data_IF_968153037329
#
_entry.id   IF_968153037329
#
_cell.length_a   1.000
_cell.length_b   1.000
_cell.length_c   1.000
_cell.angle_alpha   90.00
_cell.angle_beta   90.00
_cell.angle_gamma   90.00
#
_symmetry.space_group_name_H-M   'P 1'
#
loop_
_entity.id
_entity.type
_entity.pdbx_description
1 polymer ?
#
# COMPACT_ATOMS: atom_id res chain seq x y z
N UNK A 1 17.93 10.84 -2.49
CA UNK A 1 16.83 9.95 -2.39
C UNK A 1 15.06 10.65 -2.70
N UNK A 2 14.58 11.67 -2.03
CA UNK A 2 13.45 12.36 -3.30
C UNK A 2 13.08 12.47 -4.56
N UNK A 3 14.40 12.08 -5.48
CA UNK A 3 14.47 11.75 -6.66
C UNK A 3 14.30 10.29 -7.32
N UNK A 4 14.05 9.43 -6.19
CA UNK A 4 14.46 7.97 -6.45
C UNK A 4 12.94 7.22 -6.39
N UNK A 5 12.07 8.01 -5.98
CA UNK A 5 10.61 7.79 -5.98
C UNK A 5 10.48 7.99 -7.40
N UNK A 6 10.04 6.74 -7.82
CA UNK A 6 9.48 6.71 -9.49
C UNK A 6 7.88 7.89 -9.75
N UNK A 7 7.57 8.33 -8.55
CA UNK A 7 6.57 9.47 -8.66
C UNK A 7 7.35 11.01 -8.90
N UNK A 8 8.39 10.88 -8.78
CA UNK A 8 9.60 12.03 -8.62
C UNK A 8 9.41 12.34 -10.12
N UNK A 9 9.79 11.27 -11.26
CA UNK A 9 10.64 11.46 -12.13
C UNK A 9 9.72 12.11 -13.25
N UNK A 10 7.99 11.87 -13.26
CA UNK A 10 7.62 12.44 -14.50
C UNK A 10 7.12 14.19 -14.18
N UNK A 11 6.91 14.38 -12.77
CA UNK A 11 6.40 15.05 -12.17
C UNK A 11 7.52 16.24 -12.08
N UNK A 12 8.66 16.10 -11.65
CA UNK A 12 9.55 17.43 -11.41
C UNK A 12 10.73 17.14 -12.25
N UNK A 13 10.74 17.26 -13.39
CA UNK A 13 12.05 16.38 -14.69
C UNK A 13 12.90 17.81 -14.57
N UNK A 14 12.84 18.84 -14.13
CA UNK A 14 13.75 20.07 -14.34
C UNK A 14 14.57 20.15 -13.19
N UNK A 15 15.06 19.93 -12.00
CA UNK A 15 16.21 19.54 -11.64
C UNK A 15 16.52 18.22 -10.73
N UNK A 16 17.75 17.67 -11.31
CA UNK A 16 18.06 16.30 -10.98
C UNK A 16 18.90 16.94 -10.00
N UNK A 17 18.57 16.48 -8.27
CA UNK A 17 19.88 16.77 -7.30
C UNK A 17 20.53 15.52 -7.13
N UNK A 18 20.32 14.24 -7.58
CA UNK A 18 21.44 13.40 -7.49
C UNK A 18 21.91 12.00 -8.77
N UNK A 19 22.51 12.30 -8.97
CA UNK A 19 23.01 11.37 -10.36
C UNK A 19 23.63 10.11 -9.61
N UNK A 20 23.61 9.25 -10.53
CA UNK A 20 23.50 7.76 -9.96
C UNK A 20 24.93 7.10 -10.81
N UNK A 21 26.01 7.27 -9.59
CA UNK A 21 26.95 6.63 -10.56
C UNK A 21 27.63 5.35 -9.87
N UNK A 22 27.52 4.05 -10.76
CA UNK A 22 27.34 2.91 -10.51
C UNK A 22 26.94 2.36 -8.95
N UNK A 23 27.24 2.15 -8.15
CA UNK A 23 26.60 1.66 -6.92
C UNK A 23 26.42 3.35 -6.07
N UNK A 24 27.53 4.25 -6.62
CA UNK A 24 27.03 5.20 -5.83
C UNK A 24 26.12 6.50 -6.49
N UNK A 25 26.26 7.47 -5.53
CA UNK A 25 24.97 8.87 -5.82
C UNK A 25 26.09 9.96 -5.69
N UNK A 26 25.97 10.87 -6.66
CA UNK A 26 27.02 12.00 -6.26
C UNK A 26 25.61 13.42 -6.53
N UNK A 27 26.59 14.79 -5.83
CA UNK A 27 25.35 15.44 -6.25
C UNK A 27 25.52 16.18 -7.69
N UNK A 28 24.53 16.17 -8.46
CA UNK A 28 24.45 16.69 -9.45
C UNK A 28 25.26 18.16 -9.68
N UNK A 29 25.82 18.75 -11.04
CA UNK A 29 25.79 20.40 -11.56
C UNK A 29 25.52 20.75 -11.19
N UNK A 30 23.84 21.12 -11.28
CA UNK A 30 22.90 22.09 -11.26
C UNK A 30 22.21 22.02 -9.43
N UNK A 31 22.65 21.22 -8.91
CA UNK A 31 22.34 21.28 -7.26
C UNK A 31 22.99 21.83 -6.99
N UNK A 32 24.57 21.57 -6.92
CA UNK A 32 25.78 21.58 -6.61
C UNK A 32 25.73 23.55 -6.31
N UNK A 33 25.55 24.07 -7.68
CA UNK A 33 25.20 25.64 -8.15
C UNK A 33 24.32 25.66 -6.81
N UNK A 34 23.16 25.50 -6.77
CA UNK A 34 22.36 26.15 -5.92
C UNK A 34 22.88 25.82 -4.70
N UNK A 35 23.02 24.63 -3.80
CA UNK A 35 23.71 24.86 -2.56
C UNK A 35 24.82 25.82 -2.41
N UNK A 36 25.45 26.50 -3.45
CA UNK A 36 26.18 27.56 -3.17
C UNK A 36 25.37 28.66 -2.48
N UNK A 37 24.43 29.36 -2.79
CA UNK A 37 23.22 30.22 -1.77
C UNK A 37 23.28 29.48 -0.33
N UNK A 38 23.79 30.75 0.79
CA UNK A 38 23.52 29.78 2.27
C UNK A 38 22.33 29.67 2.47
N UNK A 39 21.12 30.73 2.37
CA UNK A 39 19.84 30.73 2.64
C UNK A 39 19.27 29.26 2.34
N UNK A 40 19.55 29.02 1.04
CA UNK A 40 19.16 27.76 0.46
C UNK A 40 19.61 26.71 0.95
N UNK A 41 20.98 26.77 1.24
CA UNK A 41 21.33 25.33 1.88
C UNK A 41 20.76 25.34 3.05
N UNK A 42 20.66 26.54 3.94
CA UNK A 42 20.29 26.42 5.90
C UNK A 42 19.37 25.28 5.54
N UNK A 43 17.94 26.24 4.51
CA UNK A 43 16.70 25.38 4.78
C UNK A 43 16.65 24.14 4.41
N UNK A 44 17.64 23.80 3.09
CA UNK A 44 17.55 22.00 2.88
C UNK A 44 17.71 21.50 4.03
N UNK A 45 19.37 21.48 4.87
CA UNK A 45 19.47 21.41 5.83
C UNK A 45 19.03 21.08 7.10
N UNK A 46 17.97 21.98 7.66
CA UNK A 46 16.85 22.20 8.52
C UNK A 46 15.86 21.04 7.59
N UNK A 47 15.10 21.20 6.53
CA UNK A 47 14.41 20.10 6.28
C UNK A 47 14.72 18.33 6.41
N UNK A 48 16.05 18.46 5.97
CA UNK A 48 16.74 16.89 5.89
C UNK A 48 16.68 16.64 7.40
N UNK A 49 17.09 17.80 8.44
CA UNK A 49 17.27 17.01 10.01
C UNK A 49 16.11 16.98 10.28
N UNK A 50 14.81 17.55 10.54
CA UNK A 50 13.33 17.08 10.50
C UNK A 50 13.08 16.05 9.44
N UNK A 51 13.41 15.57 8.52
CA UNK A 51 13.26 14.24 8.00
C UNK A 51 13.82 12.81 8.73
N UNK A 52 14.79 13.25 9.41
CA UNK A 52 15.95 12.68 9.83
C UNK A 52 15.18 12.26 11.26
N UNK A 53 14.94 12.88 12.11
CA UNK A 53 14.02 12.95 13.16
C UNK A 53 12.93 12.35 12.85
N UNK A 54 12.14 12.96 11.95
CA UNK A 54 10.89 12.08 12.05
C UNK A 54 10.66 10.96 11.41
N UNK A 55 11.74 10.06 10.89
CA UNK A 55 12.31 8.93 10.14
C UNK A 55 12.07 8.32 11.78
N UNK A 56 13.31 8.44 12.62
CA UNK A 56 13.85 8.58 14.07
C UNK A 56 12.87 7.91 14.99
N UNK A 57 11.75 9.03 14.72
CA UNK A 57 10.56 8.89 16.08
C UNK A 57 9.23 7.87 15.20
N UNK A 58 9.06 8.15 14.17
CA UNK A 58 7.74 7.52 13.76
C UNK A 58 8.22 5.97 12.70
N UNK A 59 8.84 5.85 11.77
CA UNK A 59 9.63 4.54 10.92
C UNK A 59 10.90 3.89 11.30
N UNK A 60 11.78 4.25 12.36
CA UNK A 60 12.61 3.54 12.55
C UNK A 60 12.37 1.88 13.00
N UNK A 61 11.00 1.74 13.23
CA UNK A 61 10.84 0.65 13.22
C UNK A 61 9.98 -0.60 12.60
N UNK A 62 10.48 -0.88 11.32
CA UNK A 62 10.05 -1.35 10.32
C UNK A 62 9.78 -2.85 10.02
N UNK A 63 8.44 -2.94 9.70
CA UNK A 63 7.91 -4.20 9.67
C UNK A 63 8.78 -5.43 8.66
N UNK A 64 9.74 -6.36 9.70
CA UNK A 64 10.12 -7.30 8.90
C UNK A 64 11.56 -6.64 7.41
N UNK A 65 11.49 -7.21 6.42
CA UNK A 65 12.08 -6.54 5.63
C UNK A 65 11.44 -5.15 4.66
N UNK A 66 10.69 -4.42 4.83
CA UNK A 66 9.96 -3.84 4.23
C UNK A 66 10.63 -2.36 5.07
N UNK A 67 9.98 -1.41 4.09
CA UNK A 67 9.88 -0.24 4.70
C UNK A 67 8.87 0.83 5.42
N UNK A 68 8.15 -0.12 5.39
CA UNK A 68 6.81 -0.30 5.99
C UNK A 68 6.76 -0.45 8.05
N UNK A 69 6.14 -0.16 8.49
CA UNK A 69 5.64 0.10 9.81
C UNK A 69 4.25 -0.07 10.16
N UNK A 70 3.99 -1.13 11.10
CA UNK A 70 2.88 -1.48 11.48
C UNK A 70 2.16 -1.09 11.85
N UNK A 71 0.89 -0.27 11.49
CA UNK A 71 -0.24 0.42 12.44
C UNK A 71 0.20 2.03 11.90
N UNK A 72 1.04 2.19 11.28
CA UNK A 72 0.98 3.81 10.26
C UNK A 72 0.41 3.78 9.25
N UNK A 73 0.27 5.17 8.80
CA UNK A 73 -1.25 5.29 7.61
C UNK A 73 -0.37 6.03 7.04
N UNK A 74 -0.67 4.94 5.14
CA UNK A 74 0.07 5.31 4.33
C UNK A 74 -1.02 5.24 3.18
N UNK A 75 -0.70 6.51 2.29
CA UNK A 75 -1.31 6.69 0.90
C UNK A 75 -1.30 5.49 -0.15
N UNK A 76 -2.24 5.57 -0.70
CA UNK A 76 -1.50 4.61 -1.91
C UNK A 76 0.01 4.79 -2.62
N UNK A 77 -0.06 5.87 -2.97
CA UNK A 77 1.33 6.76 -3.44
C UNK A 77 2.88 6.24 -2.66
N UNK A 78 2.58 6.40 -1.49
CA UNK A 78 3.44 6.23 -0.20
C UNK A 78 3.75 5.11 -0.53
N UNK A 79 2.52 3.95 0.07
CA UNK A 79 2.55 2.23 -0.31
C UNK A 79 3.56 1.92 -1.35
N UNK A 80 3.54 2.61 -2.65
CA UNK A 80 3.89 2.20 -3.40
C UNK A 80 5.25 2.52 -3.37
N UNK A 81 5.68 3.80 -3.34
CA UNK A 81 7.31 4.00 -3.13
C UNK A 81 7.53 3.46 -1.94
N UNK A 82 7.36 3.03 -1.03
CA UNK A 82 8.22 2.32 -0.32
C UNK A 82 8.21 0.74 -0.47
N UNK A 83 7.37 0.37 -1.51
CA UNK A 83 7.37 -1.09 -2.48
C UNK A 83 7.80 -0.91 -3.54
N UNK A 84 8.86 0.57 -3.63
CA UNK A 84 10.05 0.36 -4.49
C UNK A 84 9.36 0.17 -6.21
N UNK A 85 8.12 0.39 -6.14
CA UNK A 85 7.15 0.42 -7.76
C UNK A 85 8.31 1.74 -8.52
N UNK A 86 8.37 1.07 -9.55
CA UNK A 86 9.23 2.36 -10.99
C UNK A 86 8.15 3.17 -11.18
N UNK A 87 6.90 2.83 -10.92
CA UNK A 87 5.82 3.77 -11.66
C UNK A 87 5.07 4.31 -10.63
N UNK A 88 4.75 5.62 -10.49
CA UNK A 88 3.72 6.37 -9.73
C UNK A 88 2.16 5.95 -10.27
N UNK A 89 1.31 5.15 -8.96
CA UNK A 89 0.73 4.66 -9.38
C UNK A 89 -0.76 5.51 -9.01
N UNK A 90 -1.66 6.30 -9.92
CA UNK A 90 -3.08 6.44 -9.10
C UNK A 90 -3.89 5.91 -8.62
N UNK A 91 -4.52 6.29 -7.57
CA UNK A 91 -5.53 5.44 -6.54
C UNK A 91 -6.81 4.02 -7.48
N UNK A 92 -6.85 5.77 -8.48
CA UNK A 92 -7.77 4.63 -9.56
C UNK A 92 -7.51 3.35 -10.51
N UNK A 93 -5.89 3.54 -10.81
CA UNK A 93 -5.38 2.40 -11.29
C UNK A 93 -4.89 1.42 -10.49
N UNK A 94 -4.68 1.58 -9.21
CA UNK A 94 -4.82 0.35 -8.40
C UNK A 94 -6.64 -0.77 -7.99
N UNK A 95 -7.76 0.03 -7.84
CA UNK A 95 -8.49 0.04 -7.64
C UNK A 95 -8.85 -1.68 -6.54
N UNK A 96 -8.20 -0.85 -5.44
CA UNK A 96 -8.60 -2.05 -4.47
C UNK A 96 -7.24 -2.33 -3.94
N UNK A 97 -6.41 -3.46 -5.58
CA UNK A 97 -4.85 -4.11 -5.24
C UNK A 97 -4.77 -3.92 -6.83
N UNK A 98 -3.21 -4.19 -6.68
CA UNK A 98 -2.44 -3.95 -7.87
C UNK A 98 -1.37 -4.98 -7.37
N UNK A 99 -0.81 -5.89 -8.79
CA UNK A 99 0.44 -6.47 -8.68
C UNK A 99 1.65 -5.77 -9.58
N UNK A 100 2.53 -6.04 -8.96
CA UNK A 100 3.62 -4.78 -9.47
C UNK A 100 4.56 -6.37 -9.91
N UNK A 101 4.89 -6.59 -11.10
CA UNK A 101 5.62 -7.99 -11.63
C UNK A 101 7.11 -8.06 -11.00
N UNK A 102 7.97 -6.68 -10.81
CA UNK A 102 9.15 -6.51 -10.62
C UNK A 102 9.88 -6.44 -9.57
N UNK A 103 8.83 -5.71 -8.68
CA UNK A 103 9.11 -5.83 -7.20
C UNK A 103 8.77 -6.76 -7.07
N UNK A 104 7.45 -7.96 -7.25
CA UNK A 104 6.95 -9.02 -6.94
C UNK A 104 5.97 -8.76 -5.97
N UNK A 105 5.58 -7.44 -5.49
CA UNK A 105 4.60 -6.91 -4.02
C UNK A 105 3.26 -6.93 -4.91
N UNK A 106 2.51 -7.08 -3.51
CA UNK A 106 0.59 -7.25 -4.15
C UNK A 106 0.52 -6.32 -3.07
N UNK A 107 0.36 -4.99 -2.66
CA UNK A 107 -0.41 -4.51 -1.96
C UNK A 107 -2.21 -4.36 -2.40
N UNK A 108 -2.94 -4.46 -1.58
CA UNK A 108 -4.38 -5.02 -1.28
C UNK A 108 -4.99 -3.64 -0.21
N UNK A 109 -5.79 -2.84 -0.53
CA UNK A 109 -6.45 -1.28 -0.26
C UNK A 109 -7.85 -2.08 0.02
N UNK A 110 -8.07 -2.31 1.46
CA UNK A 110 -9.75 -2.23 2.05
C UNK A 110 -10.46 -0.88 2.44
N UNK A 111 -11.51 -0.51 2.19
CA UNK A 111 -12.62 0.26 2.56
C UNK A 111 -13.57 -0.66 3.12
N UNK A 112 -13.34 -0.66 4.47
CA UNK A 112 -13.74 -1.84 5.82
C UNK A 112 -15.57 -1.11 5.80
N UNK A 113 -15.70 0.36 5.98
CA UNK A 113 -16.96 0.72 6.36
C UNK A 113 -17.85 1.27 4.82
N UNK A 114 -18.46 0.24 4.29
CA UNK A 114 -19.13 0.86 3.01
C UNK A 114 -20.72 1.02 3.52
N UNK A 115 -20.92 2.15 3.33
CA UNK A 115 -22.69 3.26 3.86
C UNK A 115 -23.54 1.84 3.59
N UNK A 116 -24.57 2.61 4.98
CA UNK A 116 -25.52 1.62 5.39
C UNK A 116 -26.45 1.22 4.31
N UNK A 117 -26.48 2.00 3.00
CA UNK A 117 -27.69 1.56 2.19
C UNK A 117 -27.53 0.29 1.14
N UNK A 118 -26.87 -0.57 1.75
CA UNK A 118 -26.64 -1.88 0.62
C UNK A 118 -27.37 -3.22 1.96
N UNK A 119 -28.50 -3.12 2.46
CA UNK A 119 -29.19 -4.26 3.38
C UNK A 119 -28.79 -5.07 2.56
N UNK A 120 -28.72 -5.87 1.32
CA UNK A 120 -28.54 -7.47 1.36
C UNK A 120 -27.24 -8.07 1.02
N UNK A 121 -26.23 -6.65 0.76
CA UNK A 121 -25.07 -7.57 0.40
C UNK A 121 -23.73 -7.78 1.12
N UNK A 122 -24.16 -7.40 2.34
CA UNK A 122 -23.04 -7.77 3.94
C UNK A 122 -22.80 -9.19 3.83
N UNK A 123 -23.64 -10.24 2.58
CA UNK A 123 -22.71 -11.36 2.79
C UNK A 123 -21.63 -11.45 1.96
N UNK A 124 -21.37 -10.42 1.18
CA UNK A 124 -20.19 -10.43 0.33
C UNK A 124 -19.38 -9.08 0.32
N UNK A 125 -18.94 -9.00 1.66
CA UNK A 125 -18.03 -7.88 2.05
C UNK A 125 -16.88 -8.33 2.60
N UNK A 126 -15.90 -7.40 2.79
CA UNK A 126 -14.39 -7.79 3.06
C UNK A 126 -14.44 -7.18 4.26
N UNK A 127 -14.24 -8.34 5.39
CA UNK A 127 -14.39 -8.36 6.78
C UNK A 127 -13.48 -9.50 7.35
N UNK A 128 -12.97 -9.02 8.90
CA UNK A 128 -12.39 -9.84 9.98
C UNK A 128 -12.85 -10.73 9.77
N UNK A 129 -12.71 -12.18 10.33
CA UNK A 129 -13.41 -13.20 11.14
C UNK A 129 -12.60 -13.50 12.42
N UNK A 130 -11.42 -12.93 12.62
CA UNK A 130 -10.47 -12.78 13.58
C UNK A 130 -9.62 -11.60 13.71
N UNK A 131 -8.98 -11.38 14.53
CA UNK A 131 -7.58 -10.71 14.26
C UNK A 131 -6.62 -11.10 13.61
N UNK A 132 -6.46 -12.10 13.09
CA UNK A 132 -5.40 -12.71 12.31
C UNK A 132 -5.97 -13.40 11.01
N UNK A 133 -7.82 -13.20 11.12
CA UNK A 133 -8.17 -14.12 9.39
C UNK A 133 -9.28 -12.80 8.50
N UNK A 134 -9.27 -12.66 8.03
CA UNK A 134 -9.82 -11.26 6.83
C UNK A 134 -10.07 -12.71 5.77
N UNK A 135 -11.41 -12.33 5.21
CA UNK A 135 -12.21 -12.57 4.26
C UNK A 135 -12.27 -11.15 3.32
N UNK A 136 -11.51 -11.32 2.38
CA UNK A 136 -11.37 -10.16 0.91
C UNK A 136 -12.21 -10.83 -0.39
N UNK A 137 -12.64 -9.87 -0.88
CA UNK A 137 -13.58 -10.33 -2.35
C UNK A 137 -12.35 -9.48 -3.32
N UNK A 138 -12.61 -10.36 -4.44
CA UNK A 138 -11.87 -9.83 -5.84
C UNK A 138 -12.54 -8.96 -5.97
N UNK A 139 -12.17 -7.97 -7.54
CA UNK A 139 -12.41 -7.54 -8.50
C UNK A 139 -13.19 -7.90 -9.25
N UNK A 140 -15.16 -7.49 -9.28
CA UNK A 140 -16.01 -7.34 -10.21
C UNK A 140 -15.31 -8.17 -11.32
N UNK A 141 -16.01 -9.04 -11.80
CA UNK A 141 -16.15 -10.11 -13.31
C UNK A 141 -14.44 -11.28 -13.24
N UNK A 142 -14.41 -11.46 -11.62
CA UNK A 142 -12.86 -12.62 -11.45
C UNK A 142 -13.69 -13.72 -11.40
N UNK A 143 -13.10 -14.71 -11.89
CA UNK A 143 -13.11 -16.40 -11.52
C UNK A 143 -11.58 -16.90 -10.57
N UNK A 144 -11.64 -17.64 -10.34
CA UNK A 144 -10.28 -18.61 -9.68
C UNK A 144 -9.28 -18.63 -10.91
N UNK A 145 -9.58 -18.80 -11.64
CA UNK A 145 -9.13 -19.05 -13.04
C UNK A 145 -8.09 -17.52 -13.37
N UNK A 146 -8.70 -16.62 -12.91
CA UNK A 146 -8.30 -15.04 -13.26
C UNK A 146 -7.11 -14.64 -12.65
N UNK A 147 -5.73 -14.12 -13.77
CA UNK A 147 -4.81 -14.04 -13.48
C UNK A 147 -3.99 -13.80 -11.97
N UNK A 148 -5.05 -12.46 -11.66
CA UNK A 148 -5.10 -11.78 -10.41
C UNK A 148 -5.01 -12.75 -9.27
N UNK A 149 -6.44 -13.48 -9.44
CA UNK A 149 -7.27 -14.63 -8.75
C UNK A 149 -5.75 -15.66 -7.50
N UNK A 150 -5.10 -16.05 -9.11
CA UNK A 150 -3.92 -17.34 -9.88
C UNK A 150 -2.92 -16.54 -8.77
N UNK A 151 -2.37 -15.30 -8.52
CA UNK A 151 -1.50 -14.40 -8.50
C UNK A 151 -1.65 -14.40 -6.57
N UNK A 152 -3.02 -14.32 -6.41
CA UNK A 152 -2.86 -14.53 -4.93
C UNK A 152 -3.26 -16.00 -4.19
N UNK A 153 -4.26 -16.90 -5.00
CA UNK A 153 -4.00 -18.08 -4.13
C UNK A 153 -2.44 -19.05 -4.39
N UNK A 154 -1.74 -18.43 -5.87
CA UNK A 154 -0.28 -19.40 -5.42
C UNK A 154 0.47 -18.47 -5.01
N UNK A 155 0.17 -17.34 -3.97
CA UNK A 155 1.59 -16.10 -3.47
C UNK A 155 2.40 -16.53 -2.75
N UNK A 156 2.48 -17.52 -2.47
CA UNK A 156 3.84 -18.71 -1.65
C UNK A 156 4.71 -18.94 -2.52
N UNK A 157 4.38 -19.75 -3.20
CA UNK A 157 4.61 -20.23 -4.50
C UNK A 157 5.57 -19.75 -5.74
N UNK A 158 4.62 -18.79 -5.64
CA UNK A 158 5.43 -17.48 -7.12
C UNK A 158 6.20 -16.49 -5.99
N UNK A 159 6.62 -17.07 -4.79
CA UNK A 159 7.36 -15.33 -4.38
C UNK A 159 6.84 -14.27 -4.13
N UNK A 160 5.39 -14.14 -3.97
CA UNK A 160 4.82 -13.30 -4.24
C UNK A 160 4.40 -12.02 -2.45
N UNK A 161 4.69 -11.10 -2.50
CA UNK A 161 4.66 -10.17 -1.23
C UNK A 161 3.34 -9.70 -1.09
N UNK A 162 2.30 -10.22 -0.49
CA UNK A 162 0.95 -9.44 -0.08
C UNK A 162 0.63 -8.67 1.11
N UNK A 163 0.76 -7.02 0.56
CA UNK A 163 0.69 -6.54 1.53
C UNK A 163 -0.64 -5.58 2.27
N UNK A 164 -0.91 -5.73 3.00
CA UNK A 164 -2.54 -5.40 3.65
C UNK A 164 -2.42 -3.72 4.01
N UNK A 165 -3.63 -3.09 3.52
CA UNK A 165 -4.06 -1.33 3.83
C UNK A 165 -5.41 -1.45 4.13
N UNK A 166 -5.75 -1.26 5.17
CA UNK A 166 -7.06 -1.24 5.68
C UNK A 166 -7.17 0.27 6.50
N UNK A 167 -8.80 0.94 5.99
CA UNK A 167 -8.77 2.17 6.39
C UNK A 167 -10.37 1.92 6.62
N UNK A 168 -11.04 2.34 7.45
CA UNK A 168 -12.43 2.26 7.78
C UNK A 168 -13.66 3.02 7.09
N UNK A 169 -13.08 4.42 7.04
CA UNK A 169 -14.30 5.17 5.66
C UNK A 169 -13.87 5.16 4.84
N UNK A 170 -14.18 5.21 3.18
CA UNK A 170 -14.14 5.85 2.13
C UNK A 170 -14.12 7.40 1.69
N UNK A 171 -14.13 8.11 3.03
CA UNK A 171 -14.57 9.71 3.06
C UNK A 171 -12.75 10.14 2.87
N UNK A 172 -12.45 10.51 1.88
CA UNK A 172 -11.30 11.30 1.26
C UNK A 172 -11.36 12.26 2.09
N UNK A 173 -12.48 13.43 2.70
CA UNK A 173 -12.20 14.35 2.94
C UNK A 173 -11.73 14.34 4.50
N UNK A 174 -11.71 12.85 5.01
CA UNK A 174 -11.69 12.80 6.14
C UNK A 174 -9.87 12.62 6.28
N UNK A 175 -9.33 11.22 5.41
CA UNK A 175 -8.21 10.99 5.33
C UNK A 175 -8.10 9.68 3.91
N UNK A 176 -7.25 9.89 3.44
CA UNK A 176 -6.60 9.51 2.10
C UNK A 176 -5.73 7.91 2.18
N UNK A 177 -5.45 8.07 3.54
CA UNK A 177 -4.82 7.38 4.29
C UNK A 177 -5.12 5.76 4.96
N UNK A 178 -4.32 4.68 4.68
CA UNK A 178 -4.99 3.64 5.27
C UNK A 178 -3.68 2.92 6.30
N UNK A 179 -4.38 2.17 7.27
CA UNK A 179 -3.43 1.69 8.24
C UNK A 179 -2.88 0.59 7.64
N UNK A 180 -1.66 0.27 8.04
CA UNK A 180 -0.93 -1.29 7.41
C UNK A 180 -0.91 -1.74 8.69
N UNK A 181 -1.35 -3.14 7.74
CA UNK A 181 -1.35 -4.29 9.24
C UNK A 181 -0.26 -5.29 8.30
N UNK A 182 0.10 -5.15 7.99
CA UNK A 182 1.45 -6.35 7.14
C UNK A 182 1.38 -7.32 6.43
N UNK A 183 1.74 -7.94 6.37
CA UNK A 183 1.53 -9.17 5.61
C UNK A 183 0.82 -10.41 5.25
N UNK A 184 0.10 -10.69 4.65
CA UNK A 184 -0.86 -12.00 4.36
C UNK A 184 -0.96 -12.82 3.64
N UNK A 185 -1.42 -14.34 3.87
CA UNK A 185 -1.18 -15.51 2.63
C UNK A 185 -2.43 -15.85 2.98
N UNK A 186 -2.74 -16.38 1.42
CA UNK A 186 -4.02 -17.49 1.51
C UNK A 186 -4.03 -18.63 2.43
N UNK A 187 -5.59 -18.80 2.76
CA UNK A 187 -5.31 -19.68 3.61
C UNK A 187 -5.82 -21.07 3.08
N UNK A 188 -5.73 -20.99 1.63
CA UNK A 188 -6.03 -22.36 0.61
C UNK A 188 -7.93 -22.03 0.81
N UNK A 189 -8.47 -21.67 1.07
CA UNK A 189 -10.31 -21.33 0.79
C UNK A 189 -10.37 -20.15 0.09
N UNK A 190 -10.84 -20.35 -1.27
CA UNK A 190 -11.64 -19.50 -2.23
C UNK A 190 -12.81 -20.05 -2.58
N UNK A 191 -13.54 -19.04 -2.58
CA UNK A 191 -14.95 -19.68 -3.11
C UNK A 191 -15.72 -18.36 -4.39
N UNK A 192 -16.01 -19.21 -5.89
CA UNK A 192 -16.06 -18.08 -6.63
C UNK A 192 -18.12 -17.81 -6.46
N UNK A 193 -18.38 -16.59 -6.37
CA UNK A 193 -20.28 -16.36 -6.49
C UNK A 193 -19.88 -15.23 -7.44
N UNK A 194 -21.00 -15.32 -7.48
CA UNK A 194 -22.24 -14.53 -8.69
C UNK A 194 -22.39 -13.22 -7.31
N UNK A 195 -22.05 -11.65 -7.77
CA UNK A 195 -22.01 -10.95 -7.05
C UNK A 195 -23.42 -10.06 -7.20
N UNK A 196 -24.37 -10.15 -6.37
CA UNK A 196 -25.75 -9.66 -6.55
C UNK A 196 -25.95 -8.14 -7.05
N UNK A 197 -26.96 -7.87 -7.85
CA UNK A 197 -27.11 -6.68 -8.78
C UNK A 197 -26.12 -6.40 -9.51
N UNK A 198 -25.69 -7.36 -9.99
CA UNK A 198 -24.91 -6.98 -11.08
C UNK A 198 -24.23 -8.40 -12.14
N UNK A 199 -24.89 -9.18 -11.94
CA UNK A 199 -24.27 -10.60 -12.82
C UNK A 199 -22.88 -11.05 -13.04
N UNK A 200 -22.22 -10.75 -12.34
CA UNK A 200 -20.55 -10.34 -12.39
C UNK A 200 -19.91 -11.44 -11.13
N UNK A 201 -19.19 -12.19 -11.36
CA UNK A 201 -18.39 -13.43 -10.55
C UNK A 201 -17.55 -12.68 -10.07
N UNK A 202 -17.33 -13.33 -8.91
CA UNK A 202 -16.12 -12.50 -7.43
C UNK A 202 -15.49 -13.84 -7.26
N UNK A 203 -14.37 -13.41 -6.40
CA UNK A 203 -13.74 -14.84 -5.96
C UNK A 203 -13.88 -13.96 -4.50
N UNK A 204 -14.34 -14.90 -3.25
CA UNK A 204 -13.94 -14.56 -2.24
C UNK A 204 -12.34 -15.48 -1.67
N UNK A 205 -11.73 -14.97 -0.89
CA UNK A 205 -10.59 -15.71 -0.29
C UNK A 205 -10.32 -15.18 1.22
N UNK A 206 -10.05 -16.21 1.61
CA UNK A 206 -9.75 -16.21 2.94
C UNK A 206 -8.16 -16.70 3.05
N UNK A 207 -8.16 -14.91 3.85
CA UNK A 207 -6.15 -14.84 4.45
C UNK A 207 -5.74 -14.85 5.90
N UNK A 208 -4.52 -15.00 6.00
CA UNK A 208 -3.93 -15.45 7.43
C UNK A 208 -3.37 -14.27 7.23
N UNK A 209 -3.45 -13.24 8.36
CA UNK A 209 -2.04 -12.14 8.44
C UNK A 209 -0.99 -12.92 9.47
N UNK A 210 0.21 -12.87 9.09
CA UNK A 210 1.50 -12.83 9.45
C UNK A 210 1.62 -12.22 10.93
N UNK A 211 0.91 -11.00 11.69
CA UNK A 211 0.60 -10.39 12.96
C UNK A 211 -0.79 -10.23 12.83
N UNK A 212 -1.31 -10.59 14.08
CA UNK A 212 -2.26 -10.67 14.67
C UNK A 212 -2.84 -8.89 14.89
N UNK A 213 -4.05 -8.30 14.05
CA UNK A 213 -4.20 -6.69 14.44
C UNK A 213 -4.30 -6.44 16.00
N UNK A 214 -3.73 -5.34 16.11
CA UNK A 214 -3.64 -5.01 17.37
C UNK A 214 -5.23 -4.59 17.81
N UNK A 215 -5.50 -4.82 19.03
CA UNK A 215 -6.86 -4.71 19.53
C UNK A 215 -7.01 -3.35 19.33
N UNK A 216 -6.68 -2.24 19.99
CA UNK A 216 -7.45 -0.83 19.39
C UNK A 216 -7.86 -0.39 18.47
N UNK A 217 -6.55 -1.15 16.95
CA UNK A 217 -6.68 -1.02 15.39
C UNK A 217 -8.13 -2.05 15.37
N UNK A 218 -7.99 -3.05 15.77
CA UNK A 218 -8.99 -3.92 15.16
C UNK A 218 -10.59 -3.23 15.61
N UNK A 219 -10.57 -3.03 16.60
CA UNK A 219 -11.89 -2.33 17.80
C UNK A 219 -12.36 -1.41 16.85
N UNK A 220 -10.91 -0.46 16.23
CA UNK A 220 -11.24 1.14 15.61
C UNK A 220 -12.08 0.78 14.02
N UNK A 221 -11.10 -0.56 13.46
CA UNK A 221 -11.94 -1.04 12.06
C UNK A 221 -13.62 -1.55 12.35
N UNK A 222 -13.76 -2.39 13.21
CA UNK A 222 -14.66 -3.53 13.10
C UNK A 222 -15.89 -3.10 13.52
N UNK A 223 -15.47 -2.47 14.83
CA UNK A 223 -16.86 -1.59 15.66
C UNK A 223 -16.92 0.18 16.24
N UNK A 224 -15.61 0.54 15.47
CA UNK A 224 -15.98 1.99 15.73
C UNK A 224 -16.58 2.96 15.01
#
# INVERSE_FOLDING_TARGET
MIQYTSTGKKSYTQCVFLEKEGADYRVSKSFGEMLKNEEFYKSLEEIVEFGISRYKENYSRRYQDTDLVLYQKYTYEDACRLLKWEHNEVPLNIGGYKYDKKTKTFPVFINYDKQEDISDTTKYEDHFTSYNRLIAISKSGRSIESEDVQNFLKAKERGIDVQLFVRKNKDDKISKEFYYLGRMMPTGMAKEFVMPNTNKTAVEIEWALDTPVREDIYKYIVNG
#
